data_IF_354635828461
#
_entry.id   IF_354635828461
#
_cell.length_a   1.000
_cell.length_b   1.000
_cell.length_c   1.000
_cell.angle_alpha   90.00
_cell.angle_beta   90.00
_cell.angle_gamma   90.00
#
_symmetry.space_group_name_H-M   'P 1'
#
loop_
_entity.id
_entity.type
_entity.pdbx_description
1 polymer ?
#
# COMPACT_ATOMS: atom_id res chain seq x y z
N UNK A 1 -40.44 -20.00 -49.56
CA UNK A 1 -39.11 -19.26 -48.74
C UNK A 1 -40.03 -18.85 -47.60
N UNK A 2 -40.27 -19.47 -46.15
CA UNK A 2 -40.89 -18.96 -45.39
C UNK A 2 -39.95 -20.14 -43.83
N UNK A 3 -39.18 -21.00 -44.45
CA UNK A 3 -38.69 -21.85 -43.27
C UNK A 3 -37.16 -21.48 -42.79
N UNK A 4 -36.20 -20.51 -43.86
CA UNK A 4 -35.33 -20.39 -43.16
C UNK A 4 -35.04 -19.18 -42.07
N UNK A 5 -36.31 -18.64 -41.51
CA UNK A 5 -36.11 -17.31 -40.12
C UNK A 5 -36.37 -18.12 -39.42
N UNK A 6 -36.77 -19.68 -39.24
CA UNK A 6 -37.11 -20.36 -37.37
C UNK A 6 -35.81 -20.54 -37.03
N UNK A 7 -34.88 -20.75 -37.67
CA UNK A 7 -33.85 -21.38 -37.07
C UNK A 7 -32.39 -20.37 -36.56
N UNK A 8 -32.75 -18.77 -36.71
CA UNK A 8 -31.81 -18.06 -36.56
C UNK A 8 -32.32 -17.44 -35.34
N UNK A 9 -33.57 -17.79 -34.79
CA UNK A 9 -34.24 -16.97 -33.69
C UNK A 9 -34.11 -18.07 -32.35
N UNK A 10 -33.39 -19.33 -32.47
CA UNK A 10 -34.27 -20.44 -31.70
C UNK A 10 -32.71 -20.65 -30.57
N UNK A 11 -31.25 -19.62 -30.77
CA UNK A 11 -29.82 -19.88 -30.44
C UNK A 11 -29.61 -18.09 -29.84
N UNK A 12 -31.03 -17.35 -29.11
CA UNK A 12 -30.65 -16.63 -28.00
C UNK A 12 -30.50 -17.40 -26.64
N UNK A 13 -29.28 -18.07 -26.64
CA UNK A 13 -28.62 -18.64 -25.59
C UNK A 13 -28.16 -17.32 -24.59
N UNK A 14 -29.02 -17.06 -23.40
CA UNK A 14 -28.08 -16.06 -23.06
C UNK A 14 -27.15 -15.89 -22.78
N UNK A 15 -26.03 -15.37 -23.07
CA UNK A 15 -24.65 -15.68 -23.48
C UNK A 15 -24.86 -15.22 -21.70
N UNK A 16 -24.34 -15.50 -21.01
CA UNK A 16 -24.05 -15.42 -19.44
C UNK A 16 -22.98 -14.83 -19.66
N UNK A 17 -23.22 -13.20 -19.59
CA UNK A 17 -21.70 -12.64 -19.35
C UNK A 17 -20.85 -12.59 -18.02
N UNK A 18 -20.13 -13.28 -17.78
CA UNK A 18 -19.68 -13.07 -16.38
C UNK A 18 -18.60 -11.88 -16.43
N UNK A 19 -18.94 -11.11 -15.37
CA UNK A 19 -17.96 -9.64 -15.03
C UNK A 19 -17.09 -9.93 -14.09
N UNK A 20 -15.69 -9.49 -13.94
CA UNK A 20 -14.87 -9.56 -12.89
C UNK A 20 -14.80 -7.88 -12.56
N UNK A 21 -14.73 -7.41 -11.58
CA UNK A 21 -14.09 -6.20 -10.74
C UNK A 21 -13.41 -6.39 -9.87
N UNK A 22 -11.75 -5.77 -10.48
CA UNK A 22 -10.72 -5.56 -9.57
C UNK A 22 -10.89 -4.24 -8.89
N UNK A 23 -9.99 -4.40 -7.55
CA UNK A 23 -9.54 -3.11 -7.05
C UNK A 23 -8.60 -3.66 -6.24
N UNK A 24 -7.55 -2.49 -6.57
CA UNK A 24 -5.79 -2.25 -5.64
C UNK A 24 -6.50 -1.55 -4.52
N UNK A 25 -6.40 -2.18 -3.24
CA UNK A 25 -6.45 -1.70 -1.91
C UNK A 25 -5.08 -0.87 -1.29
N UNK A 26 -5.19 0.15 -0.82
CA UNK A 26 -4.10 0.30 -0.13
C UNK A 26 -3.85 0.10 1.71
N UNK A 27 -3.72 -0.87 2.20
CA UNK A 27 -3.27 -0.71 3.92
C UNK A 27 -2.04 0.08 4.40
N UNK A 28 -2.65 0.20 5.53
CA UNK A 28 -1.30 0.63 6.42
C UNK A 28 -0.62 -0.38 7.14
N UNK A 29 0.47 -1.14 7.18
CA UNK A 29 0.74 -1.57 8.32
C UNK A 29 2.02 -1.77 8.77
N UNK A 30 2.58 -0.54 8.69
CA UNK A 30 3.31 0.04 9.89
C UNK A 30 3.38 -1.08 11.52
N UNK A 31 2.69 -1.08 12.12
CA UNK A 31 2.21 -1.84 13.25
C UNK A 31 3.15 -3.39 13.38
N UNK A 32 3.21 -4.03 12.09
CA UNK A 32 3.91 -5.32 11.73
C UNK A 32 5.12 -5.10 12.08
N UNK A 33 5.88 -4.11 11.25
CA UNK A 33 7.47 -3.66 11.01
C UNK A 33 7.77 -3.81 12.31
N UNK A 34 9.38 -3.76 12.12
CA UNK A 34 10.48 -3.54 12.75
C UNK A 34 10.22 -2.21 13.35
N UNK A 35 10.45 -1.23 14.13
CA UNK A 35 10.59 0.32 14.23
C UNK A 35 11.87 0.51 13.84
N UNK A 36 13.12 -0.15 13.50
CA UNK A 36 14.20 0.64 12.98
C UNK A 36 13.90 0.67 10.97
N UNK A 37 13.23 -0.45 10.43
CA UNK A 37 12.76 -0.28 9.30
C UNK A 37 11.05 0.43 9.12
N UNK A 38 10.61 1.31 9.72
CA UNK A 38 9.98 2.10 10.41
C UNK A 38 10.39 3.18 10.15
N UNK A 39 11.42 3.53 10.78
CA UNK A 39 12.05 5.02 10.48
C UNK A 39 12.60 5.19 9.42
N UNK A 40 13.29 4.22 8.57
CA UNK A 40 14.09 4.36 7.25
C UNK A 40 13.20 4.32 6.65
N UNK A 41 11.61 3.68 6.46
CA UNK A 41 10.20 4.08 4.81
C UNK A 41 10.02 5.15 5.84
N UNK A 42 10.34 6.62 6.35
CA UNK A 42 9.64 7.81 6.59
C UNK A 42 8.75 7.84 7.47
N UNK A 43 8.48 6.75 8.56
CA UNK A 43 7.15 6.52 9.74
C UNK A 43 6.22 5.42 9.25
N UNK A 44 5.75 5.57 7.67
CA UNK A 44 5.22 4.53 7.53
C UNK A 44 5.49 3.62 6.66
N UNK A 45 4.87 2.16 6.52
CA UNK A 45 4.69 1.17 5.36
C UNK A 45 3.52 0.92 5.19
N UNK A 46 3.28 0.46 3.73
CA UNK A 46 1.82 0.53 3.28
C UNK A 46 1.81 -1.37 2.59
N UNK A 47 0.86 -1.98 2.25
CA UNK A 47 0.70 -2.82 1.42
C UNK A 47 -0.43 -2.70 0.46
N UNK A 48 -0.25 -3.05 -0.67
CA UNK A 48 -1.06 -2.97 -1.26
C UNK A 48 -1.58 -4.08 -1.86
N UNK A 49 -3.01 -4.69 -1.72
CA UNK A 49 -3.81 -6.18 -2.05
C UNK A 49 -4.86 -5.19 -3.18
N UNK A 50 -4.67 -6.93 -4.04
CA UNK A 50 -6.09 -6.79 -5.31
C UNK A 50 -6.89 -7.41 -4.75
N UNK A 51 -7.86 -7.06 -4.80
CA UNK A 51 -9.15 -7.77 -4.20
C UNK A 51 -10.12 -8.28 -5.67
N UNK A 52 -10.91 -8.84 -5.90
CA UNK A 52 -12.29 -8.91 -6.71
C UNK A 52 -13.82 -8.87 -6.13
N UNK A 53 -14.57 -7.65 -5.82
CA UNK A 53 -15.53 -7.08 -5.05
C UNK A 53 -16.57 -7.54 -5.66
N UNK A 54 -16.58 -8.45 -6.58
CA UNK A 54 -17.71 -9.42 -7.03
C UNK A 54 -17.99 -10.66 -6.16
N UNK A 55 -16.68 -11.27 -5.87
CA UNK A 55 -16.43 -12.44 -4.95
C UNK A 55 -16.62 -11.77 -3.54
N UNK A 56 -17.14 -11.84 -2.74
CA UNK A 56 -17.04 -12.64 -1.48
C UNK A 56 -17.17 -14.35 -0.59
N UNK A 57 -16.20 -13.58 0.26
CA UNK A 57 -16.25 -14.94 1.38
C UNK A 57 -17.07 -14.99 1.91
N UNK A 58 -17.90 -15.67 2.75
CA UNK A 58 -18.09 -15.90 4.30
C UNK A 58 -17.41 -17.07 5.27
N UNK A 59 -16.45 -16.06 5.83
CA UNK A 59 -15.80 -17.09 7.25
C UNK A 59 -16.34 -16.91 8.64
N UNK A 60 -16.48 -17.92 8.27
CA UNK A 60 -17.29 -18.09 9.84
C UNK A 60 -18.32 -17.15 10.92
N UNK A 61 -18.82 -16.28 10.04
CA UNK A 61 -19.31 -15.21 10.41
C UNK A 61 -20.59 -14.59 9.29
N UNK A 62 -21.66 -14.00 9.64
CA UNK A 62 -23.21 -13.95 8.99
C UNK A 62 -22.43 -12.66 8.22
N UNK A 63 -21.19 -11.90 8.03
CA UNK A 63 -20.95 -10.64 7.41
C UNK A 63 -19.97 -11.20 6.40
N UNK A 64 -20.32 -10.56 4.75
CA UNK A 64 -19.43 -10.69 3.93
C UNK A 64 -18.10 -10.36 3.94
N UNK A 65 -16.85 -11.17 4.16
CA UNK A 65 -15.46 -10.48 3.49
C UNK A 65 -15.12 -10.44 2.24
N UNK A 66 -14.38 -9.93 1.74
CA UNK A 66 -13.39 -9.76 -0.05
C UNK A 66 -12.40 -10.81 1.15
N UNK A 67 -11.81 -11.73 0.33
CA UNK A 67 -10.53 -12.10 0.27
C UNK A 67 -9.27 -10.75 -0.75
N UNK A 68 -8.11 -10.51 0.20
CA UNK A 68 -7.43 -9.42 -0.03
C UNK A 68 -5.86 -10.33 -0.56
N UNK A 69 -5.48 -10.05 -1.89
CA UNK A 69 -4.12 -10.83 -2.51
C UNK A 69 -3.26 -9.50 -2.05
N UNK A 70 -2.14 -10.16 -1.26
CA UNK A 70 -0.88 -9.40 -1.41
C UNK A 70 -0.28 -9.21 -2.74
N UNK A 71 -0.10 -7.43 -3.52
CA UNK A 71 0.42 -7.17 -4.24
C UNK A 71 2.18 -6.85 -4.30
N UNK A 72 2.39 -5.55 -3.41
CA UNK A 72 3.58 -5.31 -2.78
C UNK A 72 3.53 -4.27 -1.35
N UNK A 73 4.76 -3.80 -1.41
CA UNK A 73 5.37 -2.95 0.20
C UNK A 73 5.72 -2.34 -0.36
N UNK A 74 5.53 -0.87 0.68
CA UNK A 74 5.45 0.27 -0.56
C UNK A 74 6.12 1.15 1.24
N UNK A 75 7.64 1.54 1.33
CA UNK A 75 7.90 2.31 2.24
C UNK A 75 7.00 3.67 1.93
N UNK A 76 6.88 4.93 2.64
CA UNK A 76 5.94 6.34 2.58
C UNK A 76 7.38 6.72 2.08
N UNK A 77 8.75 6.77 2.30
CA UNK A 77 9.98 7.26 2.04
C UNK A 77 10.99 6.12 1.41
N UNK A 78 11.31 6.56 0.09
CA UNK A 78 12.73 5.60 0.05
C UNK A 78 13.71 6.16 -0.64
N UNK A 79 14.91 5.93 -0.87
CA UNK A 79 16.17 6.29 -1.64
C UNK A 79 15.81 6.27 -2.82
N UNK A 80 16.76 7.37 -4.21
CA UNK A 80 16.37 7.02 -5.16
C UNK A 80 16.72 5.80 -5.69
N UNK A 81 17.24 4.88 -5.32
CA UNK A 81 17.77 3.25 -5.71
C UNK A 81 16.87 2.30 -5.31
N UNK A 82 15.55 3.13 -4.59
CA UNK A 82 14.75 2.31 -4.59
C UNK A 82 15.17 0.90 -3.32
N UNK A 83 16.22 0.70 -2.32
CA UNK A 83 17.13 0.08 -1.84
C UNK A 83 15.99 -0.56 -0.83
N UNK A 84 15.47 0.13 0.16
CA UNK A 84 14.28 0.24 1.24
C UNK A 84 12.81 -0.68 0.64
N UNK A 85 12.54 -0.30 -0.52
CA UNK A 85 11.32 -1.08 -1.21
C UNK A 85 12.42 -2.55 -1.81
N UNK A 86 12.78 -2.71 -2.25
CA UNK A 86 13.71 -3.68 -2.30
C UNK A 86 13.97 -4.85 -1.47
N UNK A 87 14.25 -4.20 0.09
CA UNK A 87 14.46 -4.71 0.95
C UNK A 87 13.42 -5.67 1.52
N UNK A 88 12.07 -4.83 1.74
CA UNK A 88 10.45 -4.60 1.92
C UNK A 88 9.98 -6.26 0.93
N UNK A 89 10.56 -6.26 0.11
CA UNK A 89 10.04 -7.22 -1.34
C UNK A 89 10.81 -8.65 -0.82
N UNK A 90 11.58 -8.68 0.12
CA UNK A 90 12.94 -9.87 0.31
C UNK A 90 12.09 -10.82 1.17
N UNK A 91 11.00 -9.36 2.09
CA UNK A 91 10.50 -10.21 3.46
C UNK A 91 8.80 -10.34 3.29
N UNK A 92 8.29 -10.34 1.87
CA UNK A 92 6.42 -9.93 1.69
C UNK A 92 6.14 -11.72 1.98
N UNK A 93 5.26 -11.48 2.57
CA UNK A 93 4.35 -13.18 2.87
C UNK A 93 3.19 -12.90 1.71
N UNK A 94 2.94 -13.80 0.92
CA UNK A 94 1.82 -14.02 -0.23
C UNK A 94 0.32 -14.57 0.28
N UNK A 95 0.27 -14.53 1.75
CA UNK A 95 -1.08 -14.68 2.58
C UNK A 95 -1.97 -13.81 1.74
N UNK A 96 -3.60 -14.37 1.60
CA UNK A 96 -4.55 -13.88 1.51
C UNK A 96 -5.09 -13.63 2.81
N UNK A 97 -5.37 -12.13 3.07
CA UNK A 97 -5.87 -11.83 4.36
C UNK A 97 -7.77 -11.75 3.90
N UNK A 98 -8.08 -11.86 4.83
CA UNK A 98 -10.10 -11.18 4.56
C UNK A 98 -10.15 -10.28 5.21
N UNK A 99 -10.92 -9.61 4.56
CA UNK A 99 -11.53 -7.90 5.41
C UNK A 99 -13.15 -7.54 5.22
N UNK A 100 -14.13 -7.41 6.32
CA UNK A 100 -14.83 -7.12 5.65
C UNK A 100 -15.48 -6.83 4.83
N UNK A 101 -16.58 -6.67 3.92
CA UNK A 101 -16.49 -5.92 2.34
C UNK A 101 -16.89 -4.01 3.16
N UNK A 102 -17.40 -4.27 4.62
CA UNK A 102 -17.90 -2.63 5.08
C UNK A 102 -16.79 -2.49 5.30
N UNK A 103 -15.47 -2.53 5.80
CA UNK A 103 -14.01 -2.20 5.93
C UNK A 103 -13.68 -1.66 5.09
N UNK A 104 -13.23 -2.17 4.04
CA UNK A 104 -13.10 -1.85 2.05
C UNK A 104 -13.95 -0.82 1.99
N UNK A 105 -14.94 -1.01 1.73
CA UNK A 105 -15.77 0.01 1.16
C UNK A 105 -16.19 1.49 1.71
N UNK A 106 -15.53 1.82 3.34
CA UNK A 106 -15.13 2.68 3.70
C UNK A 106 -13.90 3.01 3.63
N UNK A 107 -12.67 2.84 3.41
CA UNK A 107 -11.31 3.00 2.99
C UNK A 107 -11.46 4.73 2.68
N UNK A 108 -10.71 5.23 2.57
CA UNK A 108 -10.19 6.23 2.26
C UNK A 108 -10.31 6.91 0.73
N UNK A 109 -10.84 7.87 -0.35
CA UNK A 109 -10.10 7.75 -1.43
C UNK A 109 -8.58 8.59 -1.66
N UNK A 110 -8.34 7.71 -2.23
CA UNK A 110 -6.76 7.33 -2.85
C UNK A 110 -6.31 6.16 -2.47
N UNK A 111 -6.90 5.51 -0.95
CA UNK A 111 -6.77 3.90 -0.81
C UNK A 111 -6.82 3.15 -1.77
N UNK A 112 -7.78 3.50 -2.73
CA UNK A 112 -8.59 2.42 -3.40
C UNK A 112 -8.45 2.64 -5.15
N UNK A 113 -7.79 1.86 -5.79
CA UNK A 113 -7.74 2.42 -6.91
C UNK A 113 -8.78 1.01 -7.95
N UNK A 114 -9.40 1.77 -8.67
CA UNK A 114 -10.71 0.92 -9.33
C UNK A 114 -10.15 0.34 -10.67
N UNK A 115 -10.05 -0.65 -11.06
CA UNK A 115 -9.66 -1.36 -12.48
C UNK A 115 -11.05 -1.48 -13.10
N UNK A 116 -12.53 -0.97 -12.59
CA UNK A 116 -13.71 -1.03 -13.36
C UNK A 116 -14.34 -2.72 -13.41
N UNK A 117 -15.21 -2.61 -13.92
CA UNK A 117 -15.71 -3.44 -14.25
C UNK A 117 -15.32 -4.55 -15.91
N UNK A 118 -14.93 -5.70 -15.78
CA UNK A 118 -13.93 -6.24 -17.42
C UNK A 118 -14.98 -7.54 -17.26
N UNK A 119 -15.41 -7.66 -18.48
CA UNK A 119 -15.89 -9.07 -19.31
C UNK A 119 -15.07 -10.15 -19.01
N UNK A 120 -15.48 -11.35 -18.78
CA UNK A 120 -14.77 -12.55 -18.52
C UNK A 120 -14.94 -13.20 -20.18
N UNK A 121 -13.76 -12.98 -21.44
CA UNK A 121 -13.95 -13.89 -22.47
C UNK A 121 -14.59 -15.37 -22.10
N UNK A 122 -15.40 -16.33 -23.05
CA UNK A 122 -15.45 -17.13 -22.93
C UNK A 122 -14.44 -18.52 -22.80
N UNK A 123 -13.41 -18.35 -23.22
CA UNK A 123 -12.27 -18.75 -23.68
C UNK A 123 -11.29 -18.69 -21.66
N UNK A 124 -11.62 -18.21 -21.20
CA UNK A 124 -11.05 -17.82 -19.73
C UNK A 124 -11.82 -17.67 -18.70
N UNK A 125 -11.00 -18.23 -17.53
CA UNK A 125 -11.54 -18.46 -16.05
C UNK A 125 -12.05 -16.58 -15.46
N UNK A 126 -12.48 -16.83 -14.75
CA UNK A 126 -12.55 -15.72 -13.21
C UNK A 126 -10.95 -15.52 -12.68
N UNK A 127 -10.14 -16.78 -12.62
CA UNK A 127 -9.25 -17.04 -12.18
C UNK A 127 -8.35 -16.72 -12.69
N UNK A 128 -8.37 -16.90 -13.92
CA UNK A 128 -6.90 -16.68 -14.81
C UNK A 128 -6.63 -15.20 -15.17
N UNK A 129 -8.40 -14.60 -14.93
CA UNK A 129 -8.44 -13.15 -15.42
C UNK A 129 -7.99 -12.56 -14.50
N UNK A 130 -8.41 -13.41 -12.54
CA UNK A 130 -7.65 -12.42 -11.85
C UNK A 130 -6.03 -12.63 -11.83
N UNK A 131 -5.56 -13.58 -11.69
CA UNK A 131 -4.24 -13.60 -12.36
C UNK A 131 -3.38 -12.45 -13.12
N UNK A 132 -4.11 -12.57 -13.83
CA UNK A 132 -3.47 -11.74 -15.29
C UNK A 132 -3.67 -10.20 -14.66
N UNK A 133 -4.79 -9.53 -13.28
CA UNK A 133 -4.59 -8.24 -12.82
C UNK A 133 -3.75 -8.77 -11.95
N UNK A 134 -3.10 -9.22 -10.99
CA UNK A 134 -2.19 -9.94 -10.42
C UNK A 134 -0.94 -9.23 -10.72
N UNK A 135 -0.91 -10.05 -11.83
CA UNK A 135 0.54 -10.25 -12.73
C UNK A 135 1.08 -8.24 -13.22
N UNK A 136 -0.30 -7.65 -13.57
CA UNK A 136 -0.44 -6.44 -14.23
C UNK A 136 -0.10 -5.12 -13.17
N UNK A 137 -0.84 -5.71 -11.75
CA UNK A 137 -0.99 -4.59 -11.00
C UNK A 137 0.69 -4.68 -10.04
N UNK A 138 1.38 -6.18 -10.07
CA UNK A 138 2.78 -6.23 -9.59
C UNK A 138 3.61 -5.91 -10.84
N UNK A 139 3.47 -5.50 -11.90
CA UNK A 139 4.45 -5.16 -12.97
C UNK A 139 4.57 -3.20 -13.14
N UNK A 140 2.89 -3.12 -12.67
CA UNK A 140 3.02 -1.49 -12.94
C UNK A 140 2.47 -0.92 -11.28
N UNK A 141 3.16 -0.30 -10.38
CA UNK A 141 3.04 0.34 -9.21
C UNK A 141 1.58 1.19 -9.09
N UNK A 142 0.58 0.59 -9.52
CA UNK A 142 -0.85 1.48 -9.57
C UNK A 142 -0.96 2.41 -8.83
N UNK A 143 -0.71 2.39 -7.42
CA UNK A 143 -1.13 3.58 -6.21
C UNK A 143 0.05 3.74 -5.68
N UNK A 144 0.79 4.94 -6.17
CA UNK A 144 1.09 5.94 -5.19
C UNK A 144 1.16 6.78 -3.71
N UNK A 145 1.80 6.31 -2.68
CA UNK A 145 0.66 6.45 -1.58
C UNK A 145 0.09 7.36 -1.38
N UNK A 146 -0.98 7.52 -1.08
CA UNK A 146 -2.38 8.95 -0.90
C UNK A 146 -1.92 9.65 -0.68
N UNK A 147 -1.83 11.06 -1.17
CA UNK A 147 -1.73 12.37 0.12
C UNK A 147 -2.69 12.03 1.19
N UNK A 148 -2.59 12.57 2.19
CA UNK A 148 -3.40 12.55 3.35
C UNK A 148 -3.22 11.15 4.07
N UNK A 149 -2.59 10.33 3.65
CA UNK A 149 -2.33 8.80 4.02
C UNK A 149 -0.61 9.06 5.32
N UNK A 150 0.03 9.57 4.98
CA UNK A 150 1.50 10.16 5.18
C UNK A 150 1.26 10.93 6.71
N UNK A 151 1.81 10.59 7.45
CA UNK A 151 1.88 10.90 8.89
C UNK A 151 2.21 12.19 8.74
N UNK A 152 0.44 13.05 9.64
CA UNK A 152 0.89 14.67 9.29
C UNK A 152 2.02 14.75 10.42
N UNK A 153 2.92 15.83 10.07
CA UNK A 153 4.39 16.13 11.10
C UNK A 153 3.53 16.49 12.54
N UNK A 154 3.63 15.15 13.52
CA UNK A 154 2.87 16.40 14.84
C UNK A 154 3.60 17.57 15.28
N UNK A 155 2.80 18.53 15.24
CA UNK A 155 2.69 19.73 15.43
C UNK A 155 3.06 20.15 17.28
N UNK A 156 4.40 20.50 17.19
CA UNK A 156 4.72 21.24 18.33
C UNK A 156 4.42 20.57 19.54
N UNK A 157 5.17 20.27 20.32
CA UNK A 157 5.37 20.24 21.98
C UNK A 157 6.51 21.54 21.73
N UNK A 158 5.65 22.37 22.18
CA UNK A 158 6.51 23.42 22.65
C UNK A 158 7.10 23.11 24.56
N UNK A 159 8.31 22.99 24.67
CA UNK A 159 8.95 23.07 25.32
C UNK A 159 9.39 24.53 25.58
N UNK A 160 9.25 25.11 26.69
CA UNK A 160 9.31 26.32 27.00
C UNK A 160 10.91 26.49 27.50
N UNK A 161 12.04 26.97 26.41
CA UNK A 161 13.30 26.86 26.80
C UNK A 161 13.23 28.67 27.07
N UNK A 162 13.69 28.64 29.02
CA UNK A 162 13.43 30.27 29.56
C UNK A 162 14.76 30.47 28.77
N UNK A 163 15.02 31.35 28.20
CA UNK A 163 16.02 32.63 27.77
C UNK A 163 16.36 32.89 29.14
N UNK A 164 17.58 33.19 29.86
CA UNK A 164 18.13 33.93 30.67
C UNK A 164 19.65 34.80 29.84
N UNK A 165 19.49 36.23 28.81
CA UNK A 165 21.02 36.79 28.70
C UNK A 165 21.54 37.44 30.00
N UNK A 166 22.79 37.25 29.65
CA UNK A 166 24.16 37.92 30.60
C UNK A 166 25.28 37.77 29.75
N UNK A 167 26.16 38.42 29.71
CA UNK A 167 26.48 38.94 28.94
C UNK A 167 28.17 39.12 28.84
N UNK A 168 28.32 39.51 27.26
CA UNK A 168 29.57 40.39 26.85
C UNK A 168 30.90 39.80 27.42
N UNK A 169 31.98 39.37 26.18
CA UNK A 169 33.74 39.73 26.58
C UNK A 169 33.94 40.79 26.82
N UNK A 170 35.47 41.20 27.11
CA UNK A 170 36.53 40.22 26.92
C UNK A 170 38.04 40.02 27.34
N UNK A 171 38.49 39.70 26.63
CA UNK A 171 40.76 40.03 27.10
C UNK A 171 41.32 39.24 27.37
N UNK A 172 42.23 39.02 26.64
CA UNK A 172 43.96 38.52 27.18
C UNK A 172 44.02 37.74 28.20
N UNK A 173 44.99 36.34 27.89
CA UNK A 173 46.41 36.49 29.00
C UNK A 173 47.21 35.17 27.70
N UNK A 174 48.54 35.98 27.75
CA UNK A 174 49.40 34.93 27.51
C UNK A 174 49.89 34.08 28.26
N UNK A 175 50.31 33.05 28.08
CA UNK A 175 51.60 32.64 28.78
C UNK A 175 52.23 31.06 28.27
N UNK A 176 53.20 30.96 27.80
CA UNK A 176 54.54 29.83 27.96
C UNK A 176 54.28 29.03 28.93
N UNK A 177 54.74 27.69 28.86
CA UNK A 177 55.62 26.89 29.45
C UNK A 177 55.95 25.52 28.92
N UNK A 178 57.01 26.01 29.03
CA UNK A 178 58.16 25.04 28.82
C UNK A 178 58.74 24.31 29.66
N UNK A 179 58.97 23.15 30.02
CA UNK A 179 60.30 22.58 30.94
C UNK A 179 59.64 21.72 31.58
N UNK A 180 60.56 20.19 31.30
CA UNK A 180 60.75 19.01 31.51
C UNK A 180 61.11 19.09 33.24
N UNK A 181 60.90 17.40 33.37
CA UNK A 181 61.91 17.13 34.00
C UNK A 181 61.91 15.08 34.07
N UNK A 182 63.33 14.80 33.46
CA UNK A 182 63.55 13.15 34.03
C UNK A 182 63.33 12.52 35.32
N UNK A 183 62.92 11.37 35.21
CA UNK A 183 63.69 10.17 35.58
C UNK A 183 63.65 8.69 34.93
#
# INVERSE_FOLDING_TARGET
MRHLLSVMNTTLRRINVQLIHCKAIVLNETEYWAANIVRRAGGAIFRTYLVDVQKRARLCEMRPSYSLHPLYTTPLVDDEDGSLAAELATREDYDVIYMHCANVDRLPAGAVYDFGEQEIPPTETRESMFRLFEHQARGNVVIEVPEGMAPQPSGKSKIPVHSTPAPLVPENFTAQAEVAIEI
#
